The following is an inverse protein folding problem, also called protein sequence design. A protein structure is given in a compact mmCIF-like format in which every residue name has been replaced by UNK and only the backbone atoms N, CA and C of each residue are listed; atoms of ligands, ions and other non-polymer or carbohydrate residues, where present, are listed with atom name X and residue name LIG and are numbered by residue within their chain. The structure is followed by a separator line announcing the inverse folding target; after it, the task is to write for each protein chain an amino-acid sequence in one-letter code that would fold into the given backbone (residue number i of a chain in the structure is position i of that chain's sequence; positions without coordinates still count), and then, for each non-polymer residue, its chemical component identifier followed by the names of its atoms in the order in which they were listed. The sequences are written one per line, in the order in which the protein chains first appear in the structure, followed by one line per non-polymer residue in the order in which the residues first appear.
data_IF_694601949116
#
_entry.id   IF_694601949116
#
_cell.length_a   1.000
_cell.length_b   1.000
_cell.length_c   1.000
_cell.angle_alpha   90.00
_cell.angle_beta   90.00
_cell.angle_gamma   90.00
#
_symmetry.space_group_name_H-M   'P 1'
#
loop_
_entity.id
_entity.type
_entity.pdbx_description
1 polymer ?
#
# COMPACT_ATOMS: atom_id res chain seq x y z
N UNK A 1 6.42 -4.86 35.98
CA UNK A 1 5.11 -5.72 35.78
C UNK A 1 6.14 -6.68 34.50
N UNK A 2 6.70 -7.78 34.75
CA UNK A 2 7.13 -8.44 32.81
C UNK A 2 6.05 -9.90 32.90
N UNK A 3 5.51 -8.97 31.56
CA UNK A 3 4.60 -9.97 30.73
C UNK A 3 5.65 -10.69 29.82
N UNK A 4 5.24 -12.22 30.67
CA UNK A 4 5.88 -13.77 29.93
C UNK A 4 4.98 -14.23 28.88
N UNK A 5 5.06 -13.33 27.40
CA UNK A 5 4.39 -13.27 25.89
C UNK A 5 5.35 -14.41 25.44
N UNK A 6 5.02 -15.83 25.69
CA UNK A 6 5.49 -17.14 25.19
C UNK A 6 5.32 -16.72 23.70
N UNK A 7 5.69 -16.22 23.02
CA UNK A 7 5.27 -15.73 21.30
C UNK A 7 5.78 -17.02 20.72
N UNK A 8 4.14 -17.80 20.85
CA UNK A 8 4.11 -19.12 19.96
C UNK A 8 4.09 -18.40 18.14
N UNK A 9 4.75 -19.27 17.76
CA UNK A 9 4.98 -18.78 15.98
C UNK A 9 3.57 -19.30 15.44
N UNK A 10 2.63 -19.69 16.24
CA UNK A 10 1.06 -19.82 15.41
C UNK A 10 0.58 -18.23 15.48
N UNK A 11 0.59 -17.10 16.74
CA UNK A 11 -0.01 -16.16 16.95
C UNK A 11 1.21 -15.11 16.36
N UNK A 12 1.73 -15.17 16.30
CA UNK A 12 3.33 -14.46 14.97
C UNK A 12 2.50 -14.81 13.81
N UNK A 13 2.02 -15.64 13.36
CA UNK A 13 1.37 -16.38 12.23
C UNK A 13 0.33 -14.94 11.32
N UNK A 14 -0.73 -15.63 12.62
CA UNK A 14 -2.06 -14.98 12.91
C UNK A 14 -1.99 -13.07 12.46
N UNK A 15 -1.03 -12.95 13.29
CA UNK A 15 -0.93 -11.26 12.82
C UNK A 15 -0.06 -10.85 11.48
N UNK A 16 0.62 -11.60 11.18
CA UNK A 16 1.73 -11.41 9.84
C UNK A 16 0.99 -11.93 9.15
N UNK A 17 0.01 -13.16 8.29
CA UNK A 17 -0.15 -13.36 7.21
C UNK A 17 -0.90 -12.78 6.35
N UNK A 18 -2.30 -11.51 7.00
CA UNK A 18 -2.69 -10.49 6.24
C UNK A 18 -1.31 -9.18 5.68
N UNK A 19 -0.40 -9.16 6.76
CA UNK A 19 0.81 -8.27 6.32
C UNK A 19 1.09 -8.46 5.15
N UNK A 20 1.60 -9.99 5.13
CA UNK A 20 2.40 -10.75 3.87
C UNK A 20 1.59 -10.46 2.64
N UNK A 21 0.31 -10.84 2.93
CA UNK A 21 -0.74 -10.90 1.80
C UNK A 21 -0.47 -9.20 1.37
N UNK A 22 -0.85 -8.33 2.16
CA UNK A 22 -0.72 -6.80 1.55
C UNK A 22 0.34 -6.67 0.74
N UNK A 23 1.27 -6.91 1.45
CA UNK A 23 3.08 -6.27 0.85
C UNK A 23 2.99 -7.53 -0.30
N UNK A 24 2.75 -8.54 -0.54
CA UNK A 24 2.56 -9.60 -1.42
C UNK A 24 1.88 -8.87 -2.75
N UNK A 25 1.11 -7.81 -2.82
CA UNK A 25 0.64 -6.96 -3.90
C UNK A 25 1.04 -6.57 -4.87
N UNK A 26 2.58 -5.72 -4.39
CA UNK A 26 3.24 -4.68 -5.15
C UNK A 26 4.47 -5.61 -5.80
N UNK A 27 4.43 -6.97 -5.77
CA UNK A 27 5.10 -7.80 -6.61
C UNK A 27 4.51 -8.34 -7.38
N UNK A 28 3.18 -8.54 -7.08
CA UNK A 28 2.76 -9.03 -7.68
C UNK A 28 1.98 -8.71 -9.26
N UNK A 29 2.10 -7.23 -8.74
CA UNK A 29 1.03 -5.89 -9.73
C UNK A 29 2.52 -5.92 -10.80
N UNK A 30 3.90 -6.12 -10.74
CA UNK A 30 5.33 -5.92 -11.78
C UNK A 30 5.42 -7.51 -12.27
N UNK A 31 4.85 -8.71 -11.61
CA UNK A 31 4.69 -9.66 -12.26
C UNK A 31 3.75 -9.70 -13.48
N UNK A 32 2.57 -8.79 -12.85
CA UNK A 32 1.21 -8.99 -14.09
C UNK A 32 1.56 -8.08 -15.15
N UNK A 33 2.51 -6.82 -14.84
CA UNK A 33 2.56 -5.98 -16.23
C UNK A 33 3.94 -6.42 -17.03
N UNK A 34 4.70 -7.47 -16.71
CA UNK A 34 5.80 -7.87 -16.76
C UNK A 34 4.93 -9.04 -18.01
N UNK A 35 4.25 -10.04 -17.31
CA UNK A 35 3.46 -10.53 -18.46
C UNK A 35 2.40 -9.98 -19.75
N UNK A 36 1.44 -9.36 -18.97
CA UNK A 36 1.18 -8.58 -20.25
C UNK A 36 2.61 -8.48 -21.09
N UNK A 37 2.88 -7.29 -21.13
CA UNK A 37 4.21 -6.45 -22.31
C UNK A 37 4.89 -8.04 -22.54
N UNK A 38 5.06 -9.04 -21.99
CA UNK A 38 5.73 -10.34 -22.48
C UNK A 38 5.22 -10.74 -23.83
N UNK A 39 3.94 -10.51 -23.49
CA UNK A 39 3.17 -11.67 -24.60
C UNK A 39 2.38 -10.65 -25.37
N UNK A 40 2.67 -9.10 -25.94
CA UNK A 40 2.06 -8.37 -26.57
C UNK A 40 3.05 -7.47 -27.66
N UNK A 41 4.24 -7.54 -27.16
CA UNK A 41 4.88 -6.57 -28.14
C UNK A 41 6.16 -6.73 -29.04
N UNK A 42 5.82 -5.86 -29.99
CA UNK A 42 6.69 -5.62 -30.81
C UNK A 42 7.61 -4.69 -30.10
N UNK A 43 9.06 -4.27 -30.39
CA UNK A 43 10.31 -3.92 -29.70
C UNK A 43 9.91 -2.13 -29.26
N UNK A 44 9.21 -1.71 -30.10
CA UNK A 44 8.91 -0.19 -29.77
C UNK A 44 7.46 -0.02 -28.75
N UNK A 45 6.58 -0.77 -28.66
CA UNK A 45 5.26 -0.93 -28.11
C UNK A 45 6.21 -1.01 -26.59
N UNK A 46 6.94 -2.03 -26.54
CA UNK A 46 7.34 -2.52 -24.85
C UNK A 46 8.39 -0.96 -24.65
N UNK A 47 9.11 -0.49 -25.07
CA UNK A 47 9.62 0.40 -24.65
C UNK A 47 8.75 2.13 -23.98
N UNK A 48 7.64 2.35 -25.18
CA UNK A 48 7.12 3.23 -24.19
C UNK A 48 5.97 3.11 -23.08
N UNK A 49 5.63 1.47 -23.45
CA UNK A 49 5.02 0.83 -21.77
C UNK A 49 6.12 0.68 -20.85
N UNK A 50 7.29 0.81 -20.97
CA UNK A 50 7.85 0.54 -20.21
C UNK A 50 8.19 2.31 -19.38
N UNK A 51 8.36 3.05 -20.71
CA UNK A 51 8.63 4.10 -19.46
C UNK A 51 7.32 5.67 -19.15
N UNK A 52 6.42 4.60 -19.54
CA UNK A 52 5.29 5.03 -19.13
C UNK A 52 4.64 4.56 -17.36
N UNK A 53 5.50 3.48 -17.61
CA UNK A 53 5.47 2.36 -15.89
C UNK A 53 6.49 2.94 -15.29
N UNK A 54 7.67 3.68 -15.57
CA UNK A 54 8.29 4.14 -15.06
C UNK A 54 8.12 5.98 -14.32
N UNK A 55 8.02 6.58 -14.93
CA UNK A 55 7.00 7.84 -14.90
C UNK A 55 5.98 7.60 -13.65
N UNK A 56 5.25 6.62 -13.81
CA UNK A 56 3.81 6.16 -12.85
C UNK A 56 4.50 5.94 -11.53
N UNK A 57 5.22 4.58 -11.50
CA UNK A 57 5.99 4.70 -10.28
C UNK A 57 6.70 5.49 -9.73
N UNK A 58 7.41 6.33 -10.31
CA UNK A 58 7.93 7.54 -9.80
C UNK A 58 7.10 8.46 -8.73
N UNK A 59 6.00 8.77 -9.75
CA UNK A 59 4.86 9.33 -8.61
C UNK A 59 4.11 8.67 -8.26
N UNK A 60 3.76 7.76 -8.02
CA UNK A 60 3.16 6.77 -7.03
C UNK A 60 3.99 6.63 -5.94
N UNK A 61 5.36 6.25 -5.99
CA UNK A 61 6.17 6.66 -4.92
C UNK A 61 6.23 7.82 -4.37
N UNK A 62 6.10 8.88 -5.36
CA UNK A 62 6.20 10.45 -4.44
C UNK A 62 4.68 10.11 -3.47
N UNK A 63 4.10 9.91 -3.99
CA UNK A 63 2.58 10.04 -2.63
C UNK A 63 2.85 8.38 -1.66
N UNK A 64 4.15 8.26 -1.50
CA UNK A 64 3.78 7.04 -0.27
C UNK A 64 3.91 7.77 0.98
N UNK A 65 4.48 8.75 1.29
CA UNK A 65 4.14 9.42 2.45
C UNK A 65 2.82 9.70 2.95
N UNK A 66 1.78 9.88 2.19
CA UNK A 66 0.64 9.98 2.25
C UNK A 66 0.00 8.21 3.44
N UNK A 67 0.65 7.42 2.79
CA UNK A 67 0.32 6.02 3.42
C UNK A 67 1.04 6.21 5.12
N UNK A 68 2.20 6.72 5.07
CA UNK A 68 3.07 6.72 6.31
C UNK A 68 2.17 7.96 7.36
N UNK A 69 1.82 9.08 6.74
CA UNK A 69 1.41 10.14 7.63
C UNK A 69 0.17 9.62 7.96
N UNK A 70 -0.76 8.84 7.01
CA UNK A 70 -2.34 8.78 7.52
C UNK A 70 -2.35 7.89 8.73
N UNK A 71 -1.17 6.43 8.62
CA UNK A 71 -1.53 5.48 9.52
C UNK A 71 -0.72 6.11 10.82
N UNK A 72 0.01 6.75 10.86
CA UNK A 72 0.13 7.81 12.32
C UNK A 72 -0.86 8.08 12.77
N UNK A 73 -1.77 9.11 12.27
CA UNK A 73 -2.89 9.91 12.47
C UNK A 73 -3.72 8.86 13.12
N UNK A 74 -3.64 7.87 12.31
CA UNK A 74 -4.78 6.71 12.88
C UNK A 74 -4.36 5.84 14.47
N UNK A 75 -3.66 5.48 13.89
CA UNK A 75 -2.65 5.21 15.26
C UNK A 75 -2.74 5.95 16.71
N UNK A 76 -2.31 7.12 16.50
CA UNK A 76 -2.42 8.64 17.61
C UNK A 76 -3.75 7.90 18.04
N UNK A 77 -5.01 8.42 17.00
CA UNK A 77 -6.50 8.27 17.59
C UNK A 77 -6.99 6.89 18.26
N UNK A 78 -6.41 5.89 17.86
CA UNK A 78 -6.69 5.04 18.27
C UNK A 78 -6.10 4.56 19.91
N UNK A 79 -4.46 5.38 19.68
CA UNK A 79 -4.34 5.06 21.34
C UNK A 79 -4.69 6.27 21.98
N UNK A 80 -5.37 6.93 21.56
CA UNK A 80 -6.07 8.02 22.95
C UNK A 80 -7.58 7.45 22.67
N UNK A 81 -7.68 6.04 22.39
CA UNK A 81 -9.23 6.05 22.41
C UNK A 81 -10.69 6.96 21.89
N UNK A 82 -10.16 7.56 20.92
CA UNK A 82 -11.16 8.55 20.09
C UNK A 82 -11.41 7.95 18.76
N UNK A 83 -12.56 7.14 19.16
CA UNK A 83 -13.15 6.31 17.83
C UNK A 83 -13.46 7.10 16.63
N UNK A 84 -14.28 8.37 17.36
CA UNK A 84 -14.82 9.68 16.43
C UNK A 84 -13.76 10.04 15.26
N UNK A 85 -12.45 10.62 16.21
CA UNK A 85 -11.32 10.53 15.02
C UNK A 85 -10.81 9.64 14.25
N UNK A 86 -10.80 8.18 14.61
CA UNK A 86 -9.79 7.34 13.62
C UNK A 86 -10.62 7.14 12.42
N UNK A 87 -12.74 7.56 12.78
CA UNK A 87 -13.37 7.02 11.22
C UNK A 87 -12.89 8.48 10.68
N UNK A 88 -12.58 10.24 11.58
CA UNK A 88 -12.53 11.21 10.95
C UNK A 88 -11.21 10.80 9.90
N UNK A 89 -10.26 10.38 10.47
CA UNK A 89 -9.06 9.76 9.35
C UNK A 89 -8.89 9.09 8.35
N UNK A 90 -9.97 8.06 8.31
CA UNK A 90 -10.33 7.04 7.76
C UNK A 90 -10.79 7.93 6.36
N UNK A 91 -11.77 8.99 6.93
CA UNK A 91 -12.90 10.07 5.55
C UNK A 91 -11.59 10.24 4.94
N UNK A 92 -10.73 11.08 5.57
CA UNK A 92 -9.89 12.40 5.19
C UNK A 92 -9.04 11.17 4.09
N UNK A 93 -8.32 10.27 4.64
CA UNK A 93 -7.81 9.33 3.96
C UNK A 93 -8.25 8.63 2.20
N UNK A 94 -9.81 8.48 2.64
CA UNK A 94 -10.67 7.75 1.47
C UNK A 94 -10.72 9.37 0.60
N UNK A 95 -11.11 10.63 0.94
CA UNK A 95 -11.36 11.28 0.56
C UNK A 95 -9.95 11.83 -0.42
N UNK A 96 -8.85 11.26 0.22
CA UNK A 96 -7.42 11.79 -0.69
C UNK A 96 -6.95 11.06 -1.74
N UNK A 97 -7.60 9.73 -1.66
CA UNK A 97 -7.23 9.02 -2.45
C UNK A 97 -8.29 8.93 -3.62
N UNK A 98 -9.37 9.36 -3.55
CA UNK A 98 -10.46 9.51 -4.48
C UNK A 98 -10.07 10.45 -5.83
N UNK A 99 -9.64 12.23 -4.83
CA UNK A 99 -9.46 12.94 -5.01
C UNK A 99 -7.84 12.77 -6.41
N UNK A 100 -7.23 12.68 -5.56
CA UNK A 100 -5.70 12.09 -6.25
C UNK A 100 -5.97 11.44 -7.18
N UNK A 101 -6.41 10.10 -7.12
CA UNK A 101 -6.17 8.53 -8.25
C UNK A 101 -7.54 9.22 -9.25
N UNK A 102 -8.45 10.47 -9.36
CA UNK A 102 -8.83 10.75 -10.37
C UNK A 102 -8.32 12.02 -11.06
N UNK A 103 -7.13 12.25 -10.63
CA UNK A 103 -6.89 13.43 -10.91
C UNK A 103 -5.84 12.57 -11.83
N UNK A 104 -4.91 11.97 -11.52
CA UNK A 104 -4.41 10.89 -12.30
C UNK A 104 -4.19 10.30 -13.69
#
# INVERSE_FOLDING_TARGET
MKADYSVTYTHLFDKAWPIILANASVPLLGFVDTAVIGNFGVTEDLGAIAFGALIFSFVYWGFGFLRMGTTGFAAQARGSGNEKEVRAVLGRALLLAAVLGSLL
#
